data_IF_200479002005
#
_entry.id   IF_200479002005
#
_cell.length_a   1.000
_cell.length_b   1.000
_cell.length_c   1.000
_cell.angle_alpha   90.00
_cell.angle_beta   90.00
_cell.angle_gamma   90.00
#
_symmetry.space_group_name_H-M   'P 1'
#
loop_
_entity.id
_entity.type
_entity.pdbx_description
1 polymer ?
#
# COMPACT_ATOMS: atom_id res chain seq x y z
N UNK A 1 23.12 14.53 6.24
CA UNK A 1 22.90 14.02 4.65
C UNK A 1 22.41 14.98 4.03
N UNK A 2 22.05 15.43 3.14
CA UNK A 2 21.61 16.23 2.25
C UNK A 2 20.29 15.36 2.08
N UNK A 3 18.96 16.07 2.78
CA UNK A 3 17.87 15.84 2.70
C UNK A 3 17.31 15.72 0.76
N UNK A 4 17.27 14.83 0.35
CA UNK A 4 16.96 14.79 -1.45
C UNK A 4 15.73 15.15 -1.49
N UNK A 5 15.65 16.14 -1.64
CA UNK A 5 13.73 16.55 -1.80
C UNK A 5 13.41 15.33 -3.05
N UNK A 6 12.33 14.66 -1.91
CA UNK A 6 11.66 13.87 -2.49
C UNK A 6 10.90 14.36 -4.10
N UNK A 7 10.76 13.25 -5.06
CA UNK A 7 9.95 13.67 -6.09
C UNK A 7 8.37 13.23 -6.11
N UNK A 8 7.72 14.00 -6.23
CA UNK A 8 6.44 13.51 -6.14
C UNK A 8 5.76 11.93 -6.30
N UNK A 9 6.55 11.47 -7.37
CA UNK A 9 5.98 10.08 -7.60
C UNK A 9 6.92 9.06 -6.21
N UNK A 10 8.16 9.75 -5.77
CA UNK A 10 8.14 8.99 -4.91
C UNK A 10 7.72 9.44 -3.02
N UNK A 11 6.98 10.54 -3.02
CA UNK A 11 6.03 10.99 -2.14
C UNK A 11 5.23 9.81 -2.21
N UNK A 12 4.38 9.73 -2.75
CA UNK A 12 3.01 8.66 -3.26
C UNK A 12 3.04 7.18 -3.22
N UNK A 13 4.57 7.11 -3.67
CA UNK A 13 5.27 5.46 -3.10
C UNK A 13 5.17 5.34 -1.83
N UNK A 14 5.66 6.09 -1.09
CA UNK A 14 6.20 6.30 0.30
C UNK A 14 4.82 6.30 1.35
N UNK A 15 3.76 7.15 0.60
CA UNK A 15 2.39 7.36 1.17
C UNK A 15 1.30 6.01 1.63
N UNK A 16 1.63 5.53 0.46
CA UNK A 16 1.19 4.05 -0.26
C UNK A 16 1.62 2.80 0.31
N UNK A 17 3.15 2.85 0.70
CA UNK A 17 3.52 1.64 1.84
C UNK A 17 3.86 1.90 2.84
N UNK A 18 3.55 3.15 3.91
CA UNK A 18 3.28 3.60 4.70
C UNK A 18 2.04 3.20 5.42
N UNK A 19 0.89 3.33 5.06
CA UNK A 19 -0.75 2.91 4.76
C UNK A 19 -0.70 1.72 4.94
N UNK A 20 -0.01 0.68 4.05
CA UNK A 20 -0.46 -0.97 3.65
C UNK A 20 -0.08 -1.14 4.60
N UNK A 21 1.66 -0.76 5.43
CA UNK A 21 2.31 -1.72 6.48
C UNK A 21 1.08 -1.26 7.95
N UNK A 22 0.75 -0.05 8.39
CA UNK A 22 0.07 0.75 9.27
C UNK A 22 -1.36 -0.29 9.27
N UNK A 23 -1.83 -0.55 8.11
CA UNK A 23 -3.24 -1.40 8.29
C UNK A 23 -2.63 -3.08 8.13
N UNK A 24 -1.82 -3.47 7.97
CA UNK A 24 -1.00 -5.18 8.39
C UNK A 24 -1.11 -4.98 9.50
N UNK A 25 -0.23 -4.30 10.36
CA UNK A 25 0.21 -4.39 11.97
C UNK A 25 -1.07 -3.83 12.44
N UNK A 26 -1.96 -2.99 12.20
CA UNK A 26 -3.21 -3.16 13.03
C UNK A 26 -4.12 -3.98 13.21
N UNK A 27 -3.94 -4.81 12.19
CA UNK A 27 -4.45 -6.55 11.32
C UNK A 27 -3.97 -7.51 12.14
N UNK A 28 -2.69 -7.43 12.53
CA UNK A 28 -1.39 -8.15 12.73
C UNK A 28 -1.73 -9.44 11.57
N UNK A 29 -1.70 -8.77 10.97
CA UNK A 29 -1.90 -9.61 9.18
C UNK A 29 -0.08 -9.58 9.04
N UNK A 30 0.16 -10.87 8.49
CA UNK A 30 1.93 -11.07 8.00
C UNK A 30 1.65 -11.39 6.69
N UNK A 31 2.60 -11.02 5.35
CA UNK A 31 2.50 -10.96 4.11
C UNK A 31 2.09 -12.27 3.48
N UNK A 32 2.03 -13.70 4.90
CA UNK A 32 1.53 -14.64 4.15
C UNK A 32 0.27 -14.71 3.75
N UNK A 33 -0.85 -13.79 4.99
CA UNK A 33 -2.18 -14.06 5.26
C UNK A 33 -2.80 -13.09 4.28
N UNK A 34 -1.98 -12.14 4.03
CA UNK A 34 -2.50 -11.01 2.91
C UNK A 34 -2.36 -11.42 1.53
N UNK A 35 -1.46 -12.35 1.30
CA UNK A 35 -1.23 -12.87 -0.21
C UNK A 35 -2.01 -13.64 -0.73
N UNK A 36 -2.53 -14.86 0.69
CA UNK A 36 -3.73 -15.92 0.88
C UNK A 36 -4.85 -15.07 0.34
N UNK A 37 -5.52 -13.94 0.62
CA UNK A 37 -6.55 -13.13 0.97
C UNK A 37 -6.79 -12.31 -0.55
N UNK A 38 -5.48 -12.26 -1.23
CA UNK A 38 -5.71 -11.52 -2.91
C UNK A 38 -5.41 -12.59 -3.38
N UNK A 39 -5.18 -13.96 -3.08
CA UNK A 39 -4.89 -14.95 -3.82
C UNK A 39 -3.81 -14.86 -5.18
N UNK A 40 -3.15 -15.00 -4.13
CA UNK A 40 -1.52 -14.37 -4.76
C UNK A 40 -0.23 -14.91 -3.88
N UNK A 41 0.84 -15.10 -4.57
CA UNK A 41 2.06 -15.45 -3.72
C UNK A 41 2.60 -14.54 -2.81
N UNK A 42 3.08 -14.77 -1.49
CA UNK A 42 4.02 -14.15 -1.25
C UNK A 42 4.53 -13.07 -1.64
N UNK A 43 5.59 -13.66 -2.92
CA UNK A 43 6.50 -12.83 -3.24
C UNK A 43 5.84 -11.77 -4.20
N UNK A 44 5.02 -12.26 -4.60
CA UNK A 44 4.35 -11.24 -5.53
C UNK A 44 3.76 -10.05 -4.38
N UNK A 45 3.12 -10.22 -3.82
CA UNK A 45 3.08 -8.87 -2.80
C UNK A 45 3.63 -8.41 -2.12
N UNK A 46 4.98 -8.88 -1.89
CA UNK A 46 6.30 -8.39 -1.24
C UNK A 46 6.73 -7.71 -2.60
N UNK A 47 6.46 -7.76 -3.78
CA UNK A 47 7.26 -6.88 -5.08
C UNK A 47 6.58 -6.01 -5.06
N UNK A 48 4.85 -5.67 -5.02
CA UNK A 48 4.14 -4.90 -5.23
C UNK A 48 3.96 -3.82 -4.25
N UNK A 49 4.23 -4.30 -2.71
CA UNK A 49 4.63 -3.57 -1.63
C UNK A 49 5.89 -2.33 -2.12
N UNK A 50 6.57 -2.93 -1.86
CA UNK A 50 8.26 -2.21 -2.36
C UNK A 50 7.68 -1.54 -3.36
N UNK A 51 7.05 -1.66 -4.76
CA UNK A 51 6.51 -0.81 -5.72
C UNK A 51 4.69 -0.49 -5.87
N UNK A 52 4.47 0.03 -4.94
CA UNK A 52 2.69 0.20 -4.86
C UNK A 52 2.38 0.62 -6.23
N UNK A 53 3.27 1.34 -7.64
CA UNK A 53 2.42 1.65 -8.60
C UNK A 53 2.57 0.49 -9.10
N UNK A 54 2.82 -0.50 -9.17
CA UNK A 54 2.61 -2.05 -9.85
C UNK A 54 1.39 -2.99 -9.07
N UNK A 55 0.62 -2.53 -8.28
CA UNK A 55 -0.67 -2.90 -8.31
C UNK A 55 -1.32 -2.60 -9.66
N UNK A 56 -2.26 -3.42 -10.28
CA UNK A 56 -3.43 -3.37 -10.91
C UNK A 56 -4.46 -2.74 -10.18
N UNK A 57 -5.34 -2.34 -10.72
CA UNK A 57 -6.43 -1.03 -9.51
C UNK A 57 -7.66 -2.86 -9.17
N UNK A 58 -7.77 -3.74 -9.55
CA UNK A 58 -8.38 -4.79 -9.24
C UNK A 58 -7.82 -5.67 -8.15
N UNK A 59 -6.15 -5.62 -8.11
CA UNK A 59 -5.47 -5.97 -7.20
C UNK A 59 -5.88 -5.04 -5.85
N UNK A 60 -5.37 -3.88 -6.28
CA UNK A 60 -5.34 -3.00 -5.21
C UNK A 60 -6.77 -2.88 -4.37
N UNK A 61 -8.16 -2.72 -5.31
CA UNK A 61 -9.32 -3.18 -4.22
C UNK A 61 -9.29 -4.11 -3.54
N UNK A 62 -8.79 -5.68 -3.77
CA UNK A 62 -8.89 -6.44 -3.10
C UNK A 62 -7.91 -6.29 -1.85
N UNK A 63 -6.98 -5.60 -1.70
CA UNK A 63 -6.05 -5.43 -0.89
C UNK A 63 -6.68 -4.26 0.38
N UNK A 64 -7.00 -3.16 -0.15
CA UNK A 64 -8.25 -2.32 0.44
C UNK A 64 -9.09 -2.86 1.20
N UNK A 65 -9.48 -4.08 0.84
CA UNK A 65 -11.19 -4.73 1.29
C UNK A 65 -10.33 -5.52 2.52
N UNK A 66 -9.23 -6.51 1.89
CA UNK A 66 -8.81 -7.56 2.80
C UNK A 66 -7.80 -7.16 3.98
N UNK A 67 -7.47 -5.69 3.74
CA UNK A 67 -6.44 -5.33 5.08
C UNK A 67 -7.93 -4.10 5.61
N UNK A 68 -8.70 -4.33 5.39
CA UNK A 68 -10.20 -3.42 5.60
C UNK A 68 -9.37 -1.43 5.68
N UNK A 69 -9.17 -1.29 5.28
CA UNK A 69 -8.39 0.20 4.64
C UNK A 69 -9.55 1.17 4.88
N UNK A 70 -9.76 2.37 5.79
CA UNK A 70 -10.42 3.39 5.64
C UNK A 70 -10.95 4.47 4.72
N UNK A 71 -11.95 4.83 4.06
CA UNK A 71 -12.25 5.51 3.15
C UNK A 71 -11.00 6.58 2.64
N UNK A 72 -10.66 7.18 3.61
CA UNK A 72 -9.77 8.83 3.68
C UNK A 72 -8.34 7.58 3.36
N UNK A 73 -7.89 6.96 3.78
CA UNK A 73 -6.26 6.36 3.58
C UNK A 73 -6.35 5.44 2.32
N UNK A 74 -7.66 5.54 1.53
CA UNK A 74 -7.82 4.94 0.55
C UNK A 74 -7.89 5.62 -0.34
N UNK A 75 -8.48 7.07 -0.04
CA UNK A 75 -7.80 8.31 -1.13
C UNK A 75 -6.55 8.48 -1.18
N UNK A 76 -5.92 8.50 0.10
CA UNK A 76 -4.34 9.09 0.03
C UNK A 76 -3.68 8.12 -0.82
N UNK A 77 -4.11 6.55 -0.82
CA UNK A 77 -3.25 5.73 -1.73
C UNK A 77 -3.21 6.19 -3.20
N UNK A 78 -4.54 6.57 -3.99
CA UNK A 78 -4.77 6.58 -5.05
C UNK A 78 -4.30 8.12 -5.44
N UNK A 79 -3.91 9.43 -4.45
CA UNK A 79 -3.73 10.57 -4.86
C UNK A 79 -2.54 11.19 -4.03
N UNK A 80 -2.45 10.79 -3.06
CA UNK A 80 -0.92 10.46 -2.33
C UNK A 80 -0.39 11.79 -1.50
N UNK A 81 -1.66 12.23 -1.93
CA UNK A 81 -1.62 13.45 -0.56
C UNK A 81 -2.81 13.39 0.20
N UNK A 82 -2.74 14.47 1.40
CA UNK A 82 -3.82 14.55 2.01
C UNK A 82 -4.19 16.25 1.49
N UNK A 83 -5.28 16.22 0.95
CA UNK A 83 -5.52 17.73 0.33
C UNK A 83 -6.11 17.99 1.65
N UNK A 84 -5.08 19.48 1.97
CA UNK A 84 -5.31 20.92 2.55
C UNK A 84 -6.50 21.47 2.31
#
# INVERSE_FOLDING_TARGET
MPKTRLTPGMERRRVAQSIISKYMDLRGEDEEHVAQKMDVVKRTLQNKRKRPETFTLDELWCLCEALKISKEDRGLILWGKIDE
#
